data_IF_064570494754
#
_entry.id   IF_064570494754
#
_cell.length_a   1.000
_cell.length_b   1.000
_cell.length_c   1.000
_cell.angle_alpha   90.00
_cell.angle_beta   90.00
_cell.angle_gamma   90.00
#
_symmetry.space_group_name_H-M   'P 1'
#
loop_
_entity.id
_entity.type
_entity.pdbx_description
1 polymer ?
#
# COMPACT_ATOMS: atom_id res chain seq x y z
N UNK A 1 6.87 16.67 -7.52
CA UNK A 1 6.46 15.67 -8.92
C UNK A 1 5.45 14.92 -8.31
N UNK A 2 4.19 14.88 -9.15
CA UNK A 2 3.06 14.35 -8.33
C UNK A 2 3.35 12.75 -8.61
N UNK A 3 3.25 11.93 -7.24
CA UNK A 3 3.40 10.53 -8.17
C UNK A 3 1.95 10.08 -8.63
N UNK A 4 1.98 9.85 -10.34
CA UNK A 4 0.88 8.83 -10.94
C UNK A 4 0.85 7.14 -10.43
N UNK A 5 -0.35 7.29 -9.25
CA UNK A 5 -1.18 6.32 -9.08
C UNK A 5 -1.74 5.87 -10.53
N UNK A 6 -0.74 4.48 -10.62
CA UNK A 6 -1.49 3.97 -12.07
C UNK A 6 -2.70 3.24 -12.31
N UNK A 7 -2.87 2.66 -11.07
CA UNK A 7 -3.95 1.70 -10.80
C UNK A 7 -4.68 1.61 -9.46
N UNK A 8 -6.08 2.15 -9.50
CA UNK A 8 -6.77 1.63 -7.74
C UNK A 8 -7.59 0.50 -8.24
N UNK A 9 -7.46 -0.33 -7.99
CA UNK A 9 -9.13 -1.18 -8.35
C UNK A 9 -9.11 -2.46 -7.60
N UNK A 10 -10.43 -2.63 -7.08
CA UNK A 10 -11.09 -3.53 -6.21
C UNK A 10 -11.32 -4.95 -6.76
N UNK A 11 -10.66 -5.64 -6.29
CA UNK A 11 -10.37 -7.08 -6.73
C UNK A 11 -11.51 -8.27 -6.74
N UNK A 12 -12.31 -7.99 -5.96
CA UNK A 12 -13.25 -9.10 -5.34
C UNK A 12 -14.71 -8.26 -5.58
N UNK A 13 -15.60 -9.11 -6.54
CA UNK A 13 -17.03 -8.83 -6.54
C UNK A 13 -18.10 -9.45 -5.64
N UNK A 14 -17.79 -10.31 -4.39
CA UNK A 14 -18.04 -10.53 -3.19
C UNK A 14 -17.24 -10.42 -2.26
N UNK A 15 -17.83 -9.51 -0.80
CA UNK A 15 -16.74 -9.37 0.53
C UNK A 15 -16.11 -10.77 0.97
N UNK A 16 -14.70 -10.46 1.21
CA UNK A 16 -13.88 -11.52 1.06
C UNK A 16 -14.47 -11.79 2.96
N UNK A 17 -13.93 -12.88 3.55
CA UNK A 17 -13.53 -13.06 4.78
C UNK A 17 -12.57 -14.00 4.87
N UNK A 18 -11.79 -14.06 6.33
CA UNK A 18 -10.93 -14.68 6.62
C UNK A 18 -11.29 -16.07 6.99
N UNK A 19 -11.10 -17.07 7.40
CA UNK A 19 -11.33 -18.39 7.63
C UNK A 19 -11.10 -18.46 9.65
N UNK A 20 -9.99 -17.85 9.49
CA UNK A 20 -9.56 -18.09 11.00
C UNK A 20 -9.69 -16.31 11.80
N UNK A 21 -10.95 -15.83 11.33
CA UNK A 21 -10.88 -14.52 11.88
C UNK A 21 -10.13 -14.28 13.08
N UNK A 22 -9.92 -14.94 14.47
CA UNK A 22 -9.58 -14.99 15.66
C UNK A 22 -8.47 -14.65 15.46
N UNK A 23 -7.40 -15.01 14.22
CA UNK A 23 -5.94 -15.33 14.61
C UNK A 23 -5.61 -13.92 13.31
N UNK A 24 -6.64 -12.94 12.98
CA UNK A 24 -6.17 -12.03 11.98
C UNK A 24 -6.37 -10.90 13.12
N UNK A 25 -4.96 -9.92 12.75
CA UNK A 25 -4.97 -9.20 13.40
C UNK A 25 -4.93 -7.43 12.70
N UNK A 26 -6.01 -7.20 13.23
CA UNK A 26 -6.70 -6.02 12.83
C UNK A 26 -5.85 -4.19 13.05
N UNK A 27 -5.61 -3.41 11.83
CA UNK A 27 -6.21 -3.38 10.29
C UNK A 27 -4.75 -4.52 9.54
N UNK A 28 -5.68 -5.11 9.18
CA UNK A 28 -4.49 -5.79 8.47
C UNK A 28 -3.80 -5.18 6.99
N UNK A 29 -1.87 -5.49 7.62
CA UNK A 29 -0.91 -4.50 6.66
C UNK A 29 -0.69 -4.93 5.23
N UNK A 30 -0.56 -3.72 4.93
CA UNK A 30 -0.41 -4.02 3.20
C UNK A 30 0.56 -5.00 2.57
N UNK A 31 0.11 -5.83 1.87
CA UNK A 31 1.32 -6.59 1.30
C UNK A 31 1.30 -6.05 -0.30
N UNK A 32 3.11 -5.84 0.23
CA UNK A 32 3.83 -4.76 -1.22
C UNK A 32 4.90 -5.90 -2.02
N UNK A 33 4.63 -5.59 -3.17
CA UNK A 33 6.02 -6.16 -3.86
C UNK A 33 6.53 -4.80 -4.26
N UNK A 34 7.80 -4.82 -4.69
CA UNK A 34 8.64 -3.43 -4.96
C UNK A 34 9.80 -3.98 -5.78
N UNK A 35 9.56 -3.33 -7.51
CA UNK A 35 11.20 -4.10 -8.29
C UNK A 35 11.87 -2.61 -8.74
N UNK A 36 13.12 -1.97 -8.61
CA UNK A 36 13.44 -1.26 -9.97
C UNK A 36 13.45 -2.35 -11.06
N UNK A 37 13.05 -0.86 -12.22
CA UNK A 37 12.92 -1.33 -13.80
C UNK A 37 13.13 0.22 -14.56
N UNK A 38 13.83 -0.37 -15.34
CA UNK A 38 14.18 0.97 -16.66
C UNK A 38 12.46 1.15 -17.19
N UNK A 39 12.22 2.37 -17.58
CA UNK A 39 10.71 2.22 -18.31
C UNK A 39 11.13 2.52 -19.38
N UNK A 40 9.85 2.17 -20.62
CA UNK A 40 10.30 2.62 -22.08
C UNK A 40 10.74 4.06 -22.47
N UNK A 41 11.28 4.84 -21.34
CA UNK A 41 11.99 6.43 -22.06
C UNK A 41 13.20 6.40 -21.42
N UNK A 42 13.43 5.17 -21.02
CA UNK A 42 15.00 4.97 -20.39
C UNK A 42 15.24 5.65 -18.77
N UNK A 43 13.97 5.54 -18.01
CA UNK A 43 14.05 6.52 -16.70
C UNK A 43 14.32 5.06 -15.89
N UNK A 44 14.94 5.15 -14.93
CA UNK A 44 14.79 4.33 -13.78
C UNK A 44 13.51 4.82 -12.85
N UNK A 45 12.76 3.73 -12.84
CA UNK A 45 11.68 3.93 -11.67
C UNK A 45 11.59 2.42 -10.28
N UNK A 46 10.66 2.92 -9.40
CA UNK A 46 10.59 1.74 -8.33
C UNK A 46 9.20 1.55 -8.29
N UNK A 47 8.62 0.20 -9.19
CA UNK A 47 7.40 -0.07 -9.28
C UNK A 47 7.29 -0.61 -8.13
N UNK A 48 5.50 0.05 -7.44
CA UNK A 48 5.48 -0.72 -6.57
C UNK A 48 3.85 -1.02 -6.80
N UNK A 49 3.63 -2.26 -6.44
CA UNK A 49 2.19 -3.09 -6.12
C UNK A 49 1.87 -3.66 -4.31
N UNK A 50 0.71 -2.95 -4.38
CA UNK A 50 0.21 -3.50 -2.70
C UNK A 50 -0.90 -4.07 -3.13
N UNK A 51 -1.24 -4.92 -1.89
CA UNK A 51 -2.94 -5.50 -1.80
C UNK A 51 -3.10 -4.76 -0.61
N UNK A 52 -4.83 -5.03 -0.47
CA UNK A 52 -4.77 -4.16 0.92
C UNK A 52 -5.85 -4.84 1.01
N UNK A 53 -6.52 -4.76 2.63
CA UNK A 53 -7.85 -5.21 2.86
C UNK A 53 -8.63 -4.25 3.65
N UNK A 54 -9.61 -3.84 3.25
CA UNK A 54 -10.22 -3.27 3.68
C UNK A 54 -11.79 -3.63 4.03
N UNK A 55 -12.23 -2.51 5.12
CA UNK A 55 -13.98 -2.90 5.34
C UNK A 55 -14.49 -2.96 4.09
N UNK A 56 -15.36 -4.05 3.99
CA UNK A 56 -16.06 -3.42 2.83
C UNK A 56 -17.69 -2.69 3.20
N UNK A 57 -17.77 -2.57 4.68
CA UNK A 57 -18.64 -1.72 4.66
C UNK A 57 -18.17 0.04 4.47
N UNK A 58 -16.87 -0.11 4.11
CA UNK A 58 -16.26 1.45 3.26
C UNK A 58 -16.71 1.60 1.96
N UNK A 59 -16.90 2.72 1.93
CA UNK A 59 -17.43 3.07 0.51
C UNK A 59 -16.70 4.46 0.26
N UNK A 60 -15.44 4.53 0.57
CA UNK A 60 -14.31 5.24 0.20
C UNK A 60 -13.48 4.71 -0.83
N UNK A 61 -12.64 4.43 -1.63
CA UNK A 61 -12.02 3.90 -2.06
C UNK A 61 -10.24 4.48 -1.45
N UNK A 62 -9.85 3.39 -0.93
CA UNK A 62 -7.87 3.79 -0.81
C UNK A 62 -7.60 4.75 -1.83
N UNK A 63 -6.66 5.43 -1.55
CA UNK A 63 -5.67 5.92 -2.28
C UNK A 63 -4.13 6.19 -1.38
N UNK A 64 -3.63 6.51 -2.50
CA UNK A 64 -2.14 6.64 -1.64
C UNK A 64 -1.36 7.73 -1.82
N UNK A 65 -1.23 8.39 -0.58
CA UNK A 65 -0.62 9.73 -0.41
C UNK A 65 0.10 10.20 -1.45
N UNK A 66 0.00 11.27 -1.51
CA UNK A 66 1.14 12.23 -2.56
C UNK A 66 2.96 12.66 -2.19
N UNK A 67 2.98 12.46 -1.10
CA UNK A 67 3.91 12.72 -0.63
C UNK A 67 4.56 11.74 -0.30
N UNK A 68 5.43 10.50 -0.27
CA UNK A 68 6.32 9.43 0.25
C UNK A 68 7.51 9.98 0.85
N UNK A 69 8.08 9.66 1.68
CA UNK A 69 9.07 9.94 2.45
C UNK A 69 10.17 9.03 2.19
N UNK A 70 11.71 9.35 1.78
CA UNK A 70 12.25 8.58 1.86
C UNK A 70 13.93 8.31 2.92
N UNK A 71 13.45 7.89 3.91
CA UNK A 71 14.40 7.56 5.48
C UNK A 71 15.29 6.82 5.20
N UNK A 72 16.79 6.74 5.42
CA UNK A 72 17.32 5.53 5.51
C UNK A 72 17.84 4.71 4.30
N UNK A 73 16.94 5.37 3.28
CA UNK A 73 17.12 4.29 1.72
C UNK A 73 16.18 3.28 1.90
N UNK A 74 14.94 3.18 2.69
CA UNK A 74 13.71 3.16 2.39
C UNK A 74 12.37 4.02 2.00
N UNK A 75 11.39 3.69 1.64
CA UNK A 75 10.74 4.16 1.14
C UNK A 75 9.57 3.88 1.49
N UNK A 76 8.58 5.11 2.03
CA UNK A 76 7.88 5.24 3.37
C UNK A 76 6.45 5.49 2.11
N UNK A 77 5.34 4.56 2.66
CA UNK A 77 4.26 4.64 1.71
C UNK A 77 2.86 5.15 2.83
N UNK A 78 2.30 5.84 2.67
CA UNK A 78 0.98 5.37 3.20
C UNK A 78 0.02 5.32 2.42
N UNK A 79 -0.96 4.42 2.96
CA UNK A 79 -2.14 3.65 2.14
C UNK A 79 -3.43 4.44 3.10
N UNK A 80 -4.18 5.56 2.74
CA UNK A 80 -5.24 6.18 3.25
C UNK A 80 -6.76 5.69 3.22
N UNK A 81 -7.34 4.97 4.46
CA UNK A 81 -8.82 4.59 4.44
C UNK A 81 -9.53 4.95 5.29
N UNK A 82 -10.58 5.16 5.24
CA UNK A 82 -11.56 5.60 6.26
C UNK A 82 -11.89 4.37 7.54
N UNK A 83 -10.83 4.28 8.81
CA UNK A 83 -10.82 3.47 9.46
C UNK A 83 -12.03 3.48 10.30
N UNK A 84 -12.04 2.24 10.98
CA UNK A 84 -13.69 2.28 11.87
C UNK A 84 -12.78 1.47 12.47
N UNK A 85 -13.07 1.85 14.38
CA UNK A 85 -12.38 1.00 15.31
C UNK A 85 -13.21 -0.56 15.55
N UNK A 86 -14.43 -0.55 14.96
CA UNK A 86 -14.71 -1.60 14.85
C UNK A 86 -14.04 -2.80 14.19
N UNK A 87 -14.01 -3.99 14.47
CA UNK A 87 -13.46 -5.38 13.46
C UNK A 87 -14.08 -5.67 12.30
N UNK A 88 -13.60 -5.56 11.13
CA UNK A 88 -14.21 -5.56 9.78
C UNK A 88 -14.83 -7.22 9.91
N UNK A 89 -16.46 -7.23 9.64
CA UNK A 89 -17.06 -8.29 9.27
C UNK A 89 -16.61 -8.98 8.29
N UNK A 90 -16.49 -7.99 7.39
CA UNK A 90 -16.13 -8.91 5.48
C UNK A 90 -15.26 -8.03 5.23
N UNK A 91 -14.30 -8.10 4.02
CA UNK A 91 -13.43 -7.32 3.37
C UNK A 91 -13.68 -7.30 2.15
N UNK A 92 -13.02 -5.68 1.50
CA UNK A 92 -12.44 -5.65 -0.10
C UNK A 92 -11.02 -5.54 -0.03
N UNK A 93 -10.64 -6.57 -0.97
CA UNK A 93 -9.12 -6.68 -1.61
C UNK A 93 -8.94 -5.53 -2.72
N UNK A 94 -7.88 -4.93 -2.54
CA UNK A 94 -7.70 -3.40 -3.16
C UNK A 94 -6.57 -3.39 -4.17
N UNK A 95 -6.08 -3.53 -5.07
CA UNK A 95 -4.65 -3.55 -5.86
C UNK A 95 -4.36 -2.19 -6.73
N UNK A 96 -3.52 -1.63 -5.77
CA UNK A 96 -2.80 -0.84 -6.04
C UNK A 96 -1.77 -0.87 -6.70
N UNK A 97 -1.20 -0.12 -8.23
CA UNK A 97 -0.01 0.10 -8.80
C UNK A 97 0.46 1.52 -8.99
N UNK A 98 1.77 1.73 -8.64
CA UNK A 98 2.38 2.51 -8.95
C UNK A 98 3.63 2.64 -9.64
N UNK A 99 4.37 4.05 -9.79
CA UNK A 99 5.55 4.12 -10.18
C UNK A 99 6.16 5.07 -9.56
N UNK A 100 7.27 4.93 -8.09
CA UNK A 100 7.78 6.08 -7.68
C UNK A 100 9.29 6.01 -8.61
N UNK A 101 9.51 7.76 -8.64
CA UNK A 101 10.27 7.75 -9.89
C UNK A 101 11.09 8.98 -9.20
N UNK A 102 12.14 9.12 -9.22
CA UNK A 102 13.21 10.21 -8.19
C UNK A 102 14.29 10.42 -8.69
N UNK A 103 15.40 11.15 -8.47
CA UNK A 103 16.69 11.42 -8.75
C UNK A 103 17.20 10.01 -7.74
N UNK A 104 16.77 10.01 -6.60
CA UNK A 104 17.08 8.72 -5.76
C UNK A 104 16.84 7.34 -5.62
N UNK A 105 16.10 7.20 -6.47
CA UNK A 105 15.29 5.61 -6.71
C UNK A 105 16.49 4.96 -6.38
N UNK A 106 17.57 4.79 -7.13
CA UNK A 106 18.76 3.87 -7.16
C UNK A 106 19.01 3.45 -5.69
N UNK A 107 18.84 3.74 -4.79
CA UNK A 107 19.73 4.29 -3.36
C UNK A 107 18.26 3.46 -2.77
N UNK A 108 17.19 3.08 -3.09
CA UNK A 108 16.25 2.68 -2.50
C UNK A 108 16.07 1.17 -2.19
N UNK A 109 16.08 0.69 -1.11
CA UNK A 109 16.65 -1.11 -0.81
C UNK A 109 15.25 -1.45 -0.58
N UNK A 110 14.53 -0.66 0.01
CA UNK A 110 13.01 -1.13 0.39
C UNK A 110 12.40 -0.32 0.61
N UNK A 111 10.60 -0.63 0.99
CA UNK A 111 9.98 -0.14 1.23
C UNK A 111 8.94 -0.54 2.08
N UNK A 112 8.91 0.36 2.71
CA UNK A 112 7.54 0.57 4.24
C UNK A 112 6.30 0.99 3.74
N UNK A 113 5.93 0.00 4.08
CA UNK A 113 4.28 1.07 4.09
C UNK A 113 3.19 0.63 5.11
N UNK A 114 2.52 1.73 5.17
CA UNK A 114 1.72 2.52 6.34
C UNK A 114 -0.05 2.12 5.82
N UNK A 115 -0.80 1.80 6.54
CA UNK A 115 -1.88 1.65 6.48
C UNK A 115 -2.10 3.25 7.83
N UNK A 116 -2.76 3.53 6.91
CA UNK A 116 -2.75 5.29 8.24
C UNK A 116 -3.94 5.36 8.16
N UNK A 117 -4.51 5.15 9.29
CA UNK A 117 -5.70 6.13 10.07
C UNK A 117 -5.77 6.99 10.01
N UNK A 118 -6.79 8.15 10.72
CA UNK A 118 -6.50 9.65 10.77
C UNK A 118 -5.87 10.00 12.35
N UNK A 119 -6.11 8.53 12.95
CA UNK A 119 -5.29 7.85 14.80
C UNK A 119 -3.93 7.40 14.00
N UNK A 120 -2.93 8.17 14.43
CA UNK A 120 -1.90 7.92 15.02
C UNK A 120 -1.52 6.46 15.85
N UNK A 121 -2.14 5.94 16.57
CA UNK A 121 -1.97 5.10 17.83
C UNK A 121 -1.94 3.79 17.42
N UNK A 122 -2.63 3.51 16.36
CA UNK A 122 -3.50 2.19 15.49
C UNK A 122 -2.76 2.12 14.02
N UNK A 123 -2.02 2.75 13.41
CA UNK A 123 -1.36 2.72 12.39
C UNK A 123 -0.63 1.12 11.91
N UNK A 124 -0.67 0.48 10.95
CA UNK A 124 0.36 -0.94 10.73
C UNK A 124 0.89 -1.25 9.18
N UNK A 125 2.02 -1.41 9.19
CA UNK A 125 2.58 -1.72 8.04
C UNK A 125 3.04 -2.93 7.83
N UNK A 126 3.98 -2.98 6.61
CA UNK A 126 4.91 -3.71 6.46
C UNK A 126 6.37 -3.19 5.52
N UNK A 127 7.29 -3.90 5.71
CA UNK A 127 8.86 -3.75 5.01
C UNK A 127 9.02 -5.00 4.16
N UNK A 128 8.96 -4.46 2.76
CA UNK A 128 9.49 -5.12 1.84
C UNK A 128 10.74 -4.87 1.31
N UNK A 129 11.92 -5.65 1.12
CA UNK A 129 13.44 -5.70 0.40
C UNK A 129 12.99 -5.91 -1.15
N UNK A 130 13.72 -3.99 -2.16
CA UNK A 130 13.37 -4.18 -3.11
C UNK A 130 14.47 -5.45 -4.08
N UNK A 131 13.41 -6.46 -5.20
CA UNK A 131 13.68 -7.09 -5.77
C UNK A 131 14.96 -6.83 -6.99
N UNK A 132 15.86 -7.28 -7.06
CA UNK A 132 16.66 -6.74 -8.08
C UNK A 132 15.68 -7.74 -9.92
#
# INVERSE_FOLDING_TARGET
MSYPTIQVTKLNAVPFTFDETENVEYPVPPFISAKLYTTSYNVLALKIRATLYIDSANDVDPFVEINPVVLGGSLQLYFDYNFTEETPKSLDVWYIELDYISESVGYISSVTSFLRDIDPELSRGTVTQVGN
#
